data_IF_989217878651
#
_entry.id   IF_989217878651
#
_cell.length_a   1.000
_cell.length_b   1.000
_cell.length_c   1.000
_cell.angle_alpha   90.00
_cell.angle_beta   90.00
_cell.angle_gamma   90.00
#
_symmetry.space_group_name_H-M   'P 1'
#
loop_
_entity.id
_entity.type
_entity.pdbx_description
1 polymer ?
#
# COMPACT_ATOMS: atom_id res chain seq x y z
N UNK A 1 0.82 -15.51 26.90
CA UNK A 1 1.78 -14.24 25.83
C UNK A 1 1.70 -14.43 24.86
N UNK A 2 1.60 -13.53 23.83
CA UNK A 2 1.75 -13.95 22.10
C UNK A 2 3.22 -13.59 21.81
N UNK A 3 3.55 -14.21 21.36
CA UNK A 3 5.24 -13.72 21.07
C UNK A 3 4.97 -12.98 19.77
N UNK A 4 5.56 -11.72 19.64
CA UNK A 4 5.44 -10.86 18.40
C UNK A 4 6.60 -11.38 17.34
N UNK A 5 6.54 -11.51 16.28
CA UNK A 5 7.96 -11.94 15.21
C UNK A 5 8.74 -10.76 15.11
N UNK A 6 9.86 -11.01 15.63
CA UNK A 6 10.65 -9.67 15.51
C UNK A 6 11.04 -8.83 14.41
N UNK A 7 10.74 -7.55 14.38
CA UNK A 7 10.92 -6.67 13.29
C UNK A 7 12.06 -6.08 12.99
N UNK A 8 12.14 -6.33 11.56
CA UNK A 8 13.51 -5.62 10.69
C UNK A 8 13.55 -4.42 11.02
N UNK A 9 14.62 -3.82 11.23
CA UNK A 9 14.79 -2.35 10.71
C UNK A 9 15.80 -2.68 9.66
N UNK A 10 15.67 -1.44 9.00
CA UNK A 10 16.93 -1.23 7.91
C UNK A 10 18.35 -1.15 8.58
N UNK A 11 18.29 -0.36 9.60
CA UNK A 11 19.56 -0.03 9.85
C UNK A 11 20.26 -1.59 10.41
N UNK A 12 19.73 -2.63 10.11
CA UNK A 12 20.44 -4.12 9.89
C UNK A 12 20.88 -4.48 9.08
N UNK A 13 20.73 -3.72 7.90
CA UNK A 13 21.15 -4.33 6.51
C UNK A 13 22.56 -3.17 5.99
N UNK A 14 23.42 -4.18 5.86
CA UNK A 14 24.91 -4.37 5.58
C UNK A 14 24.40 -3.34 4.32
N UNK A 15 25.76 -2.31 3.75
CA UNK A 15 25.86 -2.03 2.71
C UNK A 15 26.29 -2.92 1.46
N UNK A 16 26.04 -3.84 1.60
CA UNK A 16 26.93 -4.82 0.49
C UNK A 16 25.71 -4.65 -0.05
N UNK A 17 25.75 -4.45 -1.30
CA UNK A 17 24.82 -4.88 -2.40
C UNK A 17 25.45 -5.57 -3.54
N UNK A 18 24.05 -6.44 -3.81
CA UNK A 18 24.80 -7.43 -5.14
C UNK A 18 23.68 -7.47 -5.65
N UNK A 19 23.75 -7.90 -7.01
CA UNK A 19 22.59 -8.26 -7.51
C UNK A 19 22.34 -9.39 -8.21
N UNK A 20 21.06 -9.95 -7.67
CA UNK A 20 20.85 -11.07 -8.53
C UNK A 20 20.44 -11.27 -9.75
N UNK A 21 20.25 -12.26 -9.97
CA UNK A 21 19.76 -12.47 -12.02
C UNK A 21 18.60 -11.74 -12.16
N UNK A 22 17.91 -11.35 -11.74
CA UNK A 22 17.09 -10.14 -12.15
C UNK A 22 17.11 -8.98 -12.09
N UNK A 23 18.27 -8.54 -11.48
CA UNK A 23 18.83 -7.47 -11.75
C UNK A 23 18.68 -6.45 -9.96
N UNK A 24 17.87 -6.71 -9.08
CA UNK A 24 17.21 -7.05 -7.88
C UNK A 24 19.05 -6.50 -7.14
N UNK A 25 18.59 -5.00 -6.77
CA UNK A 25 20.46 -4.73 -5.78
C UNK A 25 19.87 -5.39 -4.27
N UNK A 26 20.51 -6.25 -3.78
CA UNK A 26 19.86 -6.63 -2.75
C UNK A 26 20.86 -6.36 -1.86
N UNK A 27 20.60 -5.82 -0.23
CA UNK A 27 21.41 -5.36 0.22
C UNK A 27 21.43 -6.69 1.54
N UNK A 28 22.50 -7.17 2.04
CA UNK A 28 22.48 -8.23 2.97
C UNK A 28 22.40 -7.88 4.60
N UNK A 29 22.04 -8.64 5.20
CA UNK A 29 22.15 -8.40 6.37
C UNK A 29 23.36 -8.90 7.11
N UNK A 30 24.04 -8.03 8.03
CA UNK A 30 25.50 -8.11 8.84
C UNK A 30 24.79 -8.85 10.26
N UNK A 31 23.61 -8.87 10.47
CA UNK A 31 23.92 -9.69 11.49
C UNK A 31 22.54 -9.81 12.27
N UNK A 32 22.13 -9.58 13.21
CA UNK A 32 20.94 -10.19 13.80
C UNK A 32 20.04 -9.08 13.75
N UNK A 33 18.97 -9.32 13.37
CA UNK A 33 17.43 -8.34 12.93
C UNK A 33 17.18 -7.79 14.12
N UNK A 34 16.87 -6.23 13.85
CA UNK A 34 16.67 -5.79 15.14
C UNK A 34 15.11 -6.15 15.52
N UNK A 35 14.45 -6.15 16.70
CA UNK A 35 13.24 -5.94 17.05
C UNK A 35 12.16 -4.85 16.40
N UNK A 36 12.91 -3.67 16.41
CA UNK A 36 11.89 -2.68 15.91
C UNK A 36 12.05 -2.30 14.82
N UNK A 37 11.21 -1.80 14.19
CA UNK A 37 11.35 -1.35 12.86
C UNK A 37 11.20 -2.31 11.88
N UNK A 38 10.69 -2.07 10.34
CA UNK A 38 10.44 -3.22 9.80
C UNK A 38 11.09 -2.82 8.62
N UNK A 39 11.74 -3.67 7.55
CA UNK A 39 12.32 -3.56 6.72
C UNK A 39 11.12 -3.82 5.52
N UNK A 40 10.85 -3.00 4.79
CA UNK A 40 10.48 -2.92 3.35
C UNK A 40 10.89 -2.83 2.51
N UNK A 41 11.39 -3.87 1.69
CA UNK A 41 12.04 -3.85 0.59
C UNK A 41 11.58 -2.60 -0.13
N UNK A 42 12.17 -2.10 -0.98
CA UNK A 42 11.45 -1.42 -2.04
C UNK A 42 11.21 -2.08 -3.28
N UNK A 43 10.43 -2.31 -3.49
CA UNK A 43 9.98 -2.72 -4.75
C UNK A 43 11.48 -2.54 -5.99
N UNK A 44 12.28 -1.78 -5.46
CA UNK A 44 13.05 -1.47 -6.83
C UNK A 44 13.43 -2.81 -7.62
N UNK A 45 12.95 -3.43 -7.17
CA UNK A 45 13.07 -4.98 -7.66
C UNK A 45 12.92 -4.47 -9.05
N UNK A 46 12.43 -4.32 -9.40
CA UNK A 46 12.47 -4.30 -10.40
C UNK A 46 13.15 -4.36 -11.23
N UNK A 47 14.02 -3.70 -11.28
CA UNK A 47 14.32 -3.20 -12.49
C UNK A 47 14.92 -4.62 -13.07
N UNK A 48 15.06 -5.16 -13.52
CA UNK A 48 15.46 -5.82 -14.17
C UNK A 48 14.73 -6.66 -14.79
N UNK A 49 14.80 -7.19 -14.31
CA UNK A 49 14.22 -8.33 -14.88
C UNK A 49 14.01 -8.79 -16.26
N UNK A 50 13.55 -8.76 -16.77
CA UNK A 50 12.94 -8.35 -17.43
C UNK A 50 12.54 -8.54 -18.81
N UNK A 51 12.20 -9.05 -19.16
CA UNK A 51 12.54 -8.39 -20.00
C UNK A 51 11.18 -8.73 -20.60
N UNK A 52 11.16 -9.20 -20.68
CA UNK A 52 10.21 -9.39 -21.93
C UNK A 52 9.19 -8.84 -22.02
N UNK A 53 8.81 -8.74 -21.53
CA UNK A 53 7.68 -8.01 -21.69
C UNK A 53 6.86 -7.89 -22.30
N UNK A 54 6.74 -7.61 -22.09
CA UNK A 54 5.57 -7.29 -22.49
C UNK A 54 4.93 -6.92 -22.36
N UNK A 55 4.57 -6.60 -22.31
CA UNK A 55 3.93 -5.93 -22.80
C UNK A 55 2.85 -5.52 -22.66
N UNK A 56 2.16 -4.78 -22.69
CA UNK A 56 1.56 -4.81 -22.55
C UNK A 56 0.67 -3.99 -23.07
N UNK A 57 0.19 -3.66 -23.26
CA UNK A 57 0.02 -3.33 -24.10
C UNK A 57 -0.96 -2.74 -23.56
N UNK A 58 -1.18 -2.46 -23.53
CA UNK A 58 -2.20 -1.69 -23.66
C UNK A 58 -2.00 -1.37 -23.93
N UNK A 59 -2.92 -1.23 -24.08
CA UNK A 59 -2.96 -0.27 -24.11
C UNK A 59 -4.11 0.17 -24.04
N UNK A 60 -4.01 -0.33 -23.98
CA UNK A 60 -4.90 0.48 -24.44
C UNK A 60 -5.52 1.09 -24.08
N UNK A 61 -5.59 1.10 -23.75
CA UNK A 61 -6.50 1.45 -23.79
C UNK A 61 -6.58 2.36 -23.56
N UNK A 62 -6.02 2.47 -23.80
CA UNK A 62 -6.53 3.48 -23.94
C UNK A 62 -6.94 4.17 -24.11
N UNK A 63 -6.76 4.32 -23.67
CA UNK A 63 -7.19 4.58 -23.61
C UNK A 63 -7.52 5.42 -24.11
N UNK A 64 -6.92 5.95 -23.88
CA UNK A 64 -7.55 6.41 -24.17
C UNK A 64 -8.56 7.06 -25.16
N UNK A 65 -8.43 7.31 -24.89
CA UNK A 65 -9.06 7.80 -25.34
C UNK A 65 -9.79 7.97 -24.86
N UNK A 66 -9.61 7.71 -24.77
CA UNK A 66 -10.83 8.33 -24.35
C UNK A 66 -10.67 9.35 -24.42
N UNK A 67 -10.79 9.85 -24.11
CA UNK A 67 -10.68 11.45 -23.73
C UNK A 67 -11.37 11.73 -25.08
N UNK A 68 -10.33 11.07 -25.88
CA UNK A 68 -10.89 11.63 -26.94
C UNK A 68 -12.51 11.32 -27.24
N UNK A 69 -12.56 10.96 -26.97
CA UNK A 69 -13.61 10.26 -26.87
C UNK A 69 -14.73 11.21 -26.27
N UNK A 70 -14.47 11.41 -25.57
CA UNK A 70 -15.67 11.69 -25.02
C UNK A 70 -15.40 13.36 -25.99
N UNK A 71 -14.87 14.15 -25.73
CA UNK A 71 -14.99 14.91 -26.55
C UNK A 71 -15.63 14.76 -28.17
N UNK A 72 -15.22 14.04 -27.97
CA UNK A 72 -15.90 14.03 -29.30
C UNK A 72 -16.90 14.15 -29.24
N UNK A 73 -17.86 14.06 -28.67
CA UNK A 73 -18.97 13.49 -29.54
C UNK A 73 -20.12 14.39 -28.47
N UNK A 74 -19.92 15.38 -28.90
CA UNK A 74 -20.65 16.38 -28.36
C UNK A 74 -22.03 16.07 -28.47
N UNK A 75 -22.51 16.06 -28.39
CA UNK A 75 -23.90 16.09 -28.60
C UNK A 75 -23.83 14.33 -27.79
N UNK A 76 -23.91 13.46 -27.78
CA UNK A 76 -23.99 12.83 -27.35
C UNK A 76 -23.97 12.73 -26.41
N UNK A 77 -23.49 12.16 -25.89
CA UNK A 77 -23.49 12.06 -24.35
C UNK A 77 -23.79 13.18 -23.71
N UNK A 78 -23.66 13.70 -24.43
CA UNK A 78 -23.53 14.83 -23.75
C UNK A 78 -24.68 15.11 -23.14
N UNK A 79 -24.80 14.76 -22.88
CA UNK A 79 -25.76 15.39 -22.33
C UNK A 79 -25.43 14.87 -21.14
N UNK A 80 -25.60 13.75 -20.77
CA UNK A 80 -26.18 13.32 -20.23
C UNK A 80 -24.80 13.28 -19.33
N UNK A 81 -24.65 14.35 -19.17
CA UNK A 81 -23.31 14.17 -17.59
C UNK A 81 -22.57 13.16 -18.88
N UNK A 82 -22.18 13.61 -19.95
CA UNK A 82 -20.90 12.89 -20.50
C UNK A 82 -19.73 12.97 -19.37
N UNK A 83 -19.10 12.27 -20.03
CA UNK A 83 -17.32 12.92 -19.14
C UNK A 83 -16.66 14.25 -19.78
N UNK A 84 -15.87 15.05 -18.94
CA UNK A 84 -15.76 16.06 -19.35
C UNK A 84 -14.37 15.31 -19.93
N UNK A 85 -13.72 16.73 -21.03
CA UNK A 85 -12.78 16.21 -21.95
C UNK A 85 -11.51 16.54 -20.79
N UNK A 86 -10.79 16.11 -20.93
CA UNK A 86 -9.23 15.52 -19.78
C UNK A 86 -8.91 17.32 -19.90
N UNK A 87 -8.49 18.19 -19.22
CA UNK A 87 -7.80 19.17 -18.85
C UNK A 87 -5.96 19.02 -18.75
N UNK A 88 -5.19 19.22 -19.73
CA UNK A 88 -3.91 18.83 -19.11
C UNK A 88 -3.54 19.49 -17.80
N UNK A 89 -2.89 19.26 -17.47
CA UNK A 89 -1.90 19.93 -16.43
C UNK A 89 -0.25 20.51 -16.26
N UNK A 90 0.11 21.38 -16.43
CA UNK A 90 1.24 21.63 -16.46
C UNK A 90 1.88 21.25 -17.93
N UNK A 91 3.31 20.12 -17.37
CA UNK A 91 3.35 19.54 -19.15
C UNK A 91 2.45 18.70 -19.78
N UNK A 92 1.14 18.04 -19.06
CA UNK A 92 0.41 17.47 -19.98
C UNK A 92 0.98 16.17 -18.90
N UNK A 93 2.19 15.67 -18.05
CA UNK A 93 1.85 14.85 -17.74
C UNK A 93 0.75 14.02 -16.98
N UNK A 94 -0.06 15.36 -16.13
CA UNK A 94 -1.27 14.79 -15.84
C UNK A 94 -2.18 15.46 -16.14
N UNK A 95 -3.76 15.08 -15.70
CA UNK A 95 -4.44 16.19 -16.40
C UNK A 95 -5.36 16.39 -15.26
N UNK A 96 -6.90 16.89 -15.62
CA UNK A 96 -8.05 17.14 -14.54
C UNK A 96 -9.10 16.61 -15.37
N UNK A 97 -9.58 15.20 -15.11
CA UNK A 97 -10.56 14.53 -15.75
C UNK A 97 -12.06 14.39 -14.72
N UNK A 98 -12.05 15.12 -13.90
CA UNK A 98 -12.97 15.15 -13.19
C UNK A 98 -13.13 14.06 -11.92
N UNK A 99 -13.94 13.42 -11.55
CA UNK A 99 -14.67 12.75 -10.57
C UNK A 99 -14.09 11.62 -10.95
N UNK A 100 -13.41 10.83 -9.53
CA UNK A 100 -12.88 9.48 -10.18
C UNK A 100 -13.74 8.30 -10.20
N UNK A 101 -13.89 7.89 -11.27
CA UNK A 101 -14.94 6.22 -11.71
C UNK A 101 -14.75 5.24 -10.35
N UNK A 102 -15.85 4.49 -10.40
CA UNK A 102 -15.99 3.21 -9.50
C UNK A 102 -15.76 3.37 -7.94
N UNK A 103 -15.87 5.00 -7.63
CA UNK A 103 -16.15 5.19 -6.46
C UNK A 103 -16.98 4.68 -5.23
N UNK A 104 -17.41 4.50 -4.16
CA UNK A 104 -18.09 3.99 -3.88
C UNK A 104 -19.61 4.70 -3.06
N UNK A 105 -20.58 4.67 -2.67
CA UNK A 105 -21.59 5.81 -2.30
C UNK A 105 -20.59 6.03 -1.08
N UNK A 106 -21.28 7.94 -1.17
CA UNK A 106 -20.89 8.32 0.09
C UNK A 106 -21.16 8.21 1.34
N UNK A 107 -19.99 8.27 2.10
CA UNK A 107 -20.04 7.13 3.24
C UNK A 107 -21.02 7.83 4.56
N UNK A 108 -21.79 7.53 5.45
CA UNK A 108 -22.72 8.16 6.42
C UNK A 108 -22.28 7.61 8.06
N UNK A 109 -22.15 8.76 8.59
CA UNK A 109 -22.37 8.21 10.13
C UNK A 109 -23.25 6.88 10.93
N UNK A 110 -22.33 6.09 11.26
CA UNK A 110 -22.78 4.70 12.08
C UNK A 110 -24.52 5.27 12.84
N UNK A 111 -25.50 4.60 12.79
CA UNK A 111 -26.55 4.35 13.43
C UNK A 111 -26.70 3.74 14.41
N UNK A 112 -27.23 4.28 15.47
CA UNK A 112 -27.49 3.50 16.80
C UNK A 112 -27.40 2.14 16.80
N UNK A 113 -26.72 1.23 17.39
CA UNK A 113 -26.91 0.05 17.40
C UNK A 113 -26.32 -0.67 15.92
N UNK A 114 -25.86 0.09 15.36
CA UNK A 114 -25.24 -0.32 13.63
C UNK A 114 -24.04 -1.04 14.07
N UNK A 115 -23.75 -2.40 13.43
CA UNK A 115 -22.47 -3.09 13.28
C UNK A 115 -21.19 -2.30 12.86
N UNK A 116 -20.52 -1.75 12.99
CA UNK A 116 -19.56 -0.96 11.64
C UNK A 116 -19.10 -2.21 10.48
N UNK A 117 -18.86 -1.66 9.77
CA UNK A 117 -18.52 -2.88 8.34
C UNK A 117 -16.82 -3.41 8.50
N UNK A 118 -16.69 -4.06 8.52
CA UNK A 118 -15.75 -4.83 7.98
C UNK A 118 -14.45 -3.84 7.39
N UNK A 119 -13.37 -3.26 7.11
CA UNK A 119 -12.80 -2.85 5.75
C UNK A 119 -11.48 -3.51 5.93
N UNK A 120 -11.14 -3.76 4.75
CA UNK A 120 -10.30 -4.32 4.25
C UNK A 120 -9.34 -3.72 3.28
N UNK A 121 -8.02 -3.16 3.37
CA UNK A 121 -7.71 -1.89 2.35
C UNK A 121 -5.44 -3.33 2.23
N UNK A 122 -5.58 -3.24 0.60
CA UNK A 122 -4.82 -4.11 0.30
C UNK A 122 -3.59 -2.60 -0.23
N UNK A 123 -2.61 -2.96 -0.12
CA UNK A 123 -1.64 -2.14 -0.53
C UNK A 123 -0.60 -2.31 -1.24
N UNK A 124 -0.02 -1.43 -1.96
CA UNK A 124 1.63 -1.70 -2.22
C UNK A 124 2.62 -0.93 -2.82
N UNK A 125 3.48 -1.52 -2.02
CA UNK A 125 4.91 -0.06 -1.81
C UNK A 125 5.59 -0.17 -3.40
N UNK A 126 6.10 1.12 -3.87
CA UNK A 126 6.80 1.22 -5.28
C UNK A 126 6.11 1.23 -6.43
N UNK A 127 4.86 0.06 -6.40
CA UNK A 127 4.18 0.16 -7.84
C UNK A 127 4.94 0.70 -9.20
N UNK A 128 6.10 -0.38 -9.09
CA UNK A 128 6.17 -0.14 -10.37
C UNK A 128 5.98 -1.31 -10.98
N UNK A 129 5.97 -1.18 -12.67
CA UNK A 129 5.58 -2.75 -13.05
C UNK A 129 7.77 -2.84 -14.25
N UNK A 130 7.62 -3.91 -13.72
CA UNK A 130 9.06 -4.70 -13.72
C UNK A 130 8.88 -5.65 -14.89
N UNK A 131 7.60 -5.87 -15.60
CA UNK A 131 7.81 -7.15 -16.76
C UNK A 131 7.33 -8.02 -16.17
N UNK A 132 7.16 -8.43 -14.75
CA UNK A 132 6.92 -9.64 -14.13
C UNK A 132 5.01 -9.40 -14.17
N UNK A 133 4.60 -8.61 -14.84
CA UNK A 133 2.91 -8.90 -14.75
C UNK A 133 2.08 -8.79 -13.26
N UNK A 134 2.72 -8.63 -12.49
CA UNK A 134 2.16 -8.57 -11.38
C UNK A 134 1.12 -7.51 -11.02
N UNK A 135 1.59 -6.34 -11.30
CA UNK A 135 0.58 -4.67 -11.34
C UNK A 135 -0.59 -5.59 -12.05
N UNK A 136 -0.53 -5.44 -13.12
CA UNK A 136 -1.89 -5.91 -13.93
C UNK A 136 -2.76 -6.95 -13.26
N UNK A 137 -1.80 -8.34 -12.79
CA UNK A 137 -2.82 -9.44 -11.94
C UNK A 137 -3.81 -8.62 -10.99
N UNK A 138 -2.88 -7.71 -10.13
CA UNK A 138 -3.82 -7.48 -9.14
C UNK A 138 -4.57 -6.58 -9.60
N UNK A 139 -4.89 -5.77 -10.93
CA UNK A 139 -5.42 -4.78 -10.84
C UNK A 139 -6.49 -5.76 -11.42
N UNK A 140 -6.70 -6.81 -12.50
CA UNK A 140 -7.37 -7.73 -12.54
C UNK A 140 -8.06 -8.59 -11.42
N UNK A 141 -7.96 -8.67 -10.63
CA UNK A 141 -8.22 -9.60 -9.38
C UNK A 141 -9.30 -8.60 -8.32
N UNK A 142 -8.48 -7.22 -8.42
CA UNK A 142 -9.53 -6.67 -7.91
C UNK A 142 -10.93 -5.96 -8.26
N UNK A 143 -10.59 -5.68 -10.23
CA UNK A 143 -11.69 -5.52 -10.95
C UNK A 143 -12.35 -6.69 -10.72
N UNK A 144 -11.97 -7.83 -10.85
CA UNK A 144 -13.28 -9.13 -11.26
C UNK A 144 -14.01 -8.73 -9.66
N UNK A 145 -13.48 -8.66 -8.69
CA UNK A 145 -14.15 -8.53 -7.10
C UNK A 145 -14.89 -7.23 -6.82
N UNK A 146 -14.40 -6.18 -7.42
CA UNK A 146 -15.04 -5.03 -6.97
C UNK A 146 -14.63 -4.20 -6.19
N UNK A 147 -13.58 -4.81 -6.21
CA UNK A 147 -12.40 -4.16 -5.06
C UNK A 147 -11.75 -2.56 -5.28
N UNK A 148 -11.00 -1.68 -4.23
CA UNK A 148 -10.03 -1.05 -4.80
C UNK A 148 -9.11 -1.38 -3.57
N UNK A 149 -8.26 -0.88 -4.23
CA UNK A 149 -6.53 -1.08 -3.79
C UNK A 149 -5.90 0.33 -3.39
N UNK A 150 -5.09 0.81 -3.03
CA UNK A 150 -3.74 1.84 -2.66
C UNK A 150 -2.71 1.14 -3.18
N UNK A 151 -1.74 2.42 -4.41
CA UNK A 151 -0.52 2.10 -4.57
C UNK A 151 -0.01 3.14 -4.36
N UNK A 152 1.24 2.74 -3.72
CA UNK A 152 2.29 4.07 -2.67
C UNK A 152 3.01 3.92 -3.82
N UNK A 153 3.44 4.93 -4.91
CA UNK A 153 4.00 4.73 -5.94
C UNK A 153 5.44 5.84 -5.57
N UNK A 154 6.56 4.74 -6.11
CA UNK A 154 7.74 5.69 -6.04
C UNK A 154 8.07 6.29 -6.75
N UNK A 155 8.17 7.68 -6.75
CA UNK A 155 8.20 8.69 -7.79
C UNK A 155 9.70 8.38 -9.19
N UNK A 156 10.64 7.80 -8.59
CA UNK A 156 11.64 7.34 -9.47
C UNK A 156 11.29 6.18 -10.20
N UNK A 157 10.12 5.83 -10.20
CA UNK A 157 9.87 5.00 -11.09
C UNK A 157 9.45 5.22 -12.54
N UNK A 158 8.79 6.67 -12.55
CA UNK A 158 9.24 7.36 -13.44
C UNK A 158 9.93 8.33 -14.03
N UNK A 159 11.43 8.05 -13.77
CA UNK A 159 12.12 9.25 -13.92
C UNK A 159 13.37 8.16 -14.58
N UNK A 160 13.91 8.39 -15.57
CA UNK A 160 14.49 7.14 -16.69
C UNK A 160 15.83 7.61 -15.89
N UNK A 161 16.72 6.93 -15.56
CA UNK A 161 17.99 6.94 -15.33
C UNK A 161 18.95 7.72 -16.24
N UNK A 162 18.75 8.15 -16.88
CA UNK A 162 19.58 8.98 -17.97
C UNK A 162 19.68 10.86 -17.14
N UNK A 163 18.24 10.62 -16.84
CA UNK A 163 18.31 11.84 -15.40
C UNK A 163 18.11 11.79 -14.26
N UNK A 164 18.79 11.18 -13.71
CA UNK A 164 18.57 10.58 -12.53
C UNK A 164 19.41 12.18 -11.52
N UNK A 165 20.14 12.78 -12.08
CA UNK A 165 20.59 13.73 -11.20
C UNK A 165 19.78 14.85 -11.29
N UNK A 166 18.63 14.88 -12.03
CA UNK A 166 17.29 15.51 -11.23
C UNK A 166 17.06 15.23 -9.59
N UNK A 167 17.20 14.06 -9.44
CA UNK A 167 17.21 14.05 -8.19
C UNK A 167 18.00 14.45 -7.25
N UNK A 168 17.87 14.81 -6.21
CA UNK A 168 18.90 15.22 -5.27
C UNK A 168 18.09 14.93 -3.78
N UNK A 169 18.78 13.65 -3.44
CA UNK A 169 18.25 13.35 -2.23
C UNK A 169 18.83 13.54 -0.94
N UNK A 170 17.90 13.67 0.03
CA UNK A 170 18.45 14.45 1.27
C UNK A 170 19.68 13.63 1.90
N UNK A 171 20.49 14.09 2.54
CA UNK A 171 21.79 13.55 2.76
C UNK A 171 22.25 12.30 2.06
N UNK A 172 22.35 12.16 0.59
CA UNK A 172 22.52 11.03 -0.19
C UNK A 172 22.81 11.79 -0.95
N UNK A 173 24.11 11.50 -2.09
CA UNK A 173 24.75 11.61 -3.26
C UNK A 173 23.45 12.01 -4.55
N UNK A 174 23.30 13.06 -5.27
CA UNK A 174 22.74 13.58 -6.09
C UNK A 174 22.31 11.79 -7.12
N UNK A 175 21.46 12.13 -7.56
CA UNK A 175 21.24 10.59 -8.05
C UNK A 175 21.03 9.50 -7.36
N UNK A 176 21.41 9.55 -6.61
CA UNK A 176 21.63 7.97 -5.55
C UNK A 176 20.35 7.52 -4.80
N UNK A 177 20.17 6.57 -5.85
CA UNK A 177 18.91 5.40 -4.82
C UNK A 177 19.07 4.23 -4.26
N UNK A 178 18.61 3.31 -3.69
CA UNK A 178 18.58 2.48 -3.14
C UNK A 178 18.13 1.31 -4.05
N UNK A 179 16.73 1.95 -4.76
CA UNK A 179 15.69 1.00 -5.31
C UNK A 179 16.30 1.38 -6.83
N UNK A 180 16.25 0.31 -7.73
CA UNK A 180 16.68 0.66 -9.41
C UNK A 180 15.94 1.47 -10.12
N UNK A 181 16.54 2.05 -10.97
CA UNK A 181 15.84 3.29 -11.73
C UNK A 181 15.10 2.33 -13.07
N UNK A 182 14.11 2.25 -13.46
CA UNK A 182 13.32 1.34 -14.48
C UNK A 182 13.63 2.06 -15.54
N UNK A 183 13.76 0.95 -16.54
CA UNK A 183 13.97 1.09 -18.14
C UNK A 183 12.82 2.13 -18.89
N UNK A 184 13.18 1.90 -19.87
CA UNK A 184 12.13 2.90 -20.25
C UNK A 184 11.26 2.12 -20.88
N UNK A 185 10.85 1.11 -21.33
CA UNK A 185 9.67 -0.24 -21.14
C UNK A 185 8.79 -0.53 -19.96
N UNK A 186 9.72 -0.72 -18.74
CA UNK A 186 9.12 -0.23 -17.42
C UNK A 186 8.85 0.92 -16.84
N UNK A 187 9.22 1.87 -17.31
CA UNK A 187 8.78 3.07 -16.88
C UNK A 187 7.38 3.44 -17.74
N UNK A 188 7.06 2.77 -19.14
CA UNK A 188 5.68 2.98 -19.62
C UNK A 188 4.50 2.34 -19.47
N UNK A 189 5.30 1.19 -18.46
CA UNK A 189 4.53 -0.14 -18.27
C UNK A 189 3.80 0.41 -17.00
N UNK A 190 4.60 0.95 -16.26
CA UNK A 190 4.44 1.80 -15.01
C UNK A 190 3.04 2.79 -15.30
N UNK A 191 3.65 3.95 -16.00
CA UNK A 191 2.42 4.83 -16.28
C UNK A 191 1.18 4.27 -17.02
N UNK A 192 0.89 3.29 -17.67
CA UNK A 192 0.16 2.88 -18.58
C UNK A 192 -0.98 2.15 -17.18
N UNK A 193 0.14 0.97 -15.77
CA UNK A 193 -0.83 0.77 -15.05
C UNK A 193 -1.38 1.76 -14.16
N UNK A 194 -0.72 2.72 -13.43
CA UNK A 194 -0.66 3.85 -12.89
C UNK A 194 -2.19 4.40 -13.17
N UNK A 195 -2.17 4.89 -15.02
CA UNK A 195 -3.65 5.46 -15.32
C UNK A 195 -4.29 3.87 -15.01
N UNK A 196 -4.40 2.97 -15.53
CA UNK A 196 -5.28 2.03 -15.13
C UNK A 196 -5.74 2.24 -13.76
N UNK A 197 -4.92 2.11 -12.90
CA UNK A 197 -5.62 1.72 -11.69
C UNK A 197 -6.13 2.68 -11.11
N UNK A 198 -5.95 4.09 -11.45
CA UNK A 198 -6.72 5.07 -11.01
C UNK A 198 -8.35 5.39 -11.81
N UNK A 199 -8.34 5.05 -13.33
CA UNK A 199 -9.63 4.73 -13.83
C UNK A 199 -10.10 3.58 -13.20
N UNK A 200 -9.25 2.47 -13.00
CA UNK A 200 -10.44 1.24 -12.78
C UNK A 200 -11.10 1.89 -10.62
N UNK A 201 -10.68 3.16 -10.24
CA UNK A 201 -11.31 3.40 -8.67
C UNK A 201 -10.11 3.13 -7.63
N UNK A 202 -8.79 2.91 -7.69
CA UNK A 202 -7.72 2.68 -6.98
C UNK A 202 -6.87 4.12 -6.45
N UNK A 203 -6.44 3.87 -5.38
CA UNK A 203 -6.02 5.47 -5.05
C UNK A 203 -4.19 5.24 -5.57
N UNK A 204 -3.47 6.46 -5.57
CA UNK A 204 -2.46 6.45 -5.69
C UNK A 204 -1.58 7.81 -4.52
N UNK A 205 -0.93 6.64 -3.64
CA UNK A 205 -0.48 7.61 -2.74
C UNK A 205 0.93 7.61 -3.10
N UNK A 206 2.17 7.63 -1.48
CA UNK A 206 3.62 7.87 -2.43
C UNK A 206 4.47 6.90 -1.86
N UNK A 207 5.22 6.50 -2.11
CA UNK A 207 6.61 5.58 -1.73
C UNK A 207 7.39 6.79 -1.79
N UNK A 208 7.68 7.54 -1.71
CA UNK A 208 8.68 8.39 -2.08
C UNK A 208 9.77 8.61 -3.22
N UNK A 209 10.70 8.29 -2.90
CA UNK A 209 11.45 7.71 -3.97
C UNK A 209 12.91 6.80 -3.79
N UNK A 210 14.43 7.35 -3.48
CA UNK A 210 15.40 6.43 -3.29
C UNK A 210 15.54 5.33 -2.02
N UNK A 211 14.44 5.54 -1.42
CA UNK A 211 14.48 4.40 -0.87
C UNK A 211 15.54 3.85 0.21
N UNK A 212 15.91 4.80 1.12
CA UNK A 212 17.43 4.47 1.66
C UNK A 212 16.78 4.71 3.16
N UNK A 213 17.20 3.27 3.68
CA UNK A 213 17.21 2.38 4.58
C UNK A 213 17.82 2.55 5.82
N UNK A 214 19.04 2.76 5.40
CA UNK A 214 20.39 2.34 6.48
C UNK A 214 21.32 3.14 6.03
N UNK A 215 22.38 3.29 7.12
CA UNK A 215 23.68 4.45 6.36
C UNK A 215 23.33 5.61 7.08
N UNK A 216 24.60 6.65 7.00
CA UNK A 216 24.04 8.21 7.58
C UNK A 216 23.15 8.58 6.92
N UNK A 217 22.61 8.51 5.32
CA UNK A 217 21.50 8.95 4.89
C UNK A 217 19.98 8.47 4.61
N UNK A 218 19.88 7.24 5.57
CA UNK A 218 18.94 7.27 5.79
C UNK A 218 17.50 7.73 6.38
N UNK A 219 16.23 7.58 5.54
CA UNK A 219 15.11 8.18 5.91
C UNK A 219 15.03 8.21 7.45
N UNK A 220 15.51 7.40 7.89
CA UNK A 220 14.97 7.56 9.73
C UNK A 220 15.70 8.79 10.45
N UNK A 221 16.49 9.74 9.53
CA UNK A 221 16.99 11.05 10.40
C UNK A 221 16.34 12.06 9.44
N UNK A 222 16.24 11.83 8.82
CA UNK A 222 15.63 13.15 7.81
C UNK A 222 14.66 14.27 8.69
N UNK A 223 14.82 15.55 8.76
CA UNK A 223 13.77 16.20 8.93
C UNK A 223 13.02 16.72 9.09
N UNK A 224 12.11 17.55 9.40
CA UNK A 224 10.51 17.59 8.98
C UNK A 224 11.41 18.31 7.13
N UNK A 225 12.04 19.48 7.00
CA UNK A 225 12.17 20.12 5.63
C UNK A 225 12.72 19.17 4.57
N UNK A 226 13.81 18.15 5.05
CA UNK A 226 14.30 16.97 4.39
C UNK A 226 12.67 16.09 3.74
N UNK A 227 11.80 15.80 4.56
CA UNK A 227 10.85 14.97 4.36
C UNK A 227 10.17 16.13 3.29
N UNK A 228 10.48 17.47 2.99
CA UNK A 228 9.58 18.15 2.45
C UNK A 228 10.04 18.25 0.93
N UNK A 229 11.05 18.14 1.26
CA UNK A 229 11.94 18.10 -0.29
C UNK A 229 11.86 16.83 -1.01
N UNK A 230 11.82 15.24 -0.16
CA UNK A 230 11.60 14.41 -0.78
C UNK A 230 10.35 14.69 -1.80
N UNK A 231 9.43 14.84 -0.35
CA UNK A 231 7.74 14.41 -1.58
C UNK A 231 7.60 15.63 -2.46
N UNK A 232 7.66 16.56 -2.51
CA UNK A 232 8.19 17.62 -3.69
C UNK A 232 9.24 17.07 -4.61
N UNK A 233 10.02 16.30 -5.08
CA UNK A 233 10.82 15.39 -5.91
C UNK A 233 9.72 14.90 -6.31
N UNK A 234 9.41 13.41 -5.19
CA UNK A 234 8.10 12.68 -6.37
C UNK A 234 7.10 12.98 -6.51
N UNK A 235 6.77 14.08 -6.05
CA UNK A 235 5.43 14.89 -6.98
C UNK A 235 5.73 15.40 -8.28
N UNK A 236 6.91 15.94 -8.35
CA UNK A 236 7.59 16.25 -9.47
C UNK A 236 7.90 15.57 -10.53
N UNK A 237 8.28 14.02 -10.13
CA UNK A 237 8.44 12.79 -10.92
C UNK A 237 7.10 12.90 -11.68
N UNK A 238 6.62 12.30 -11.05
CA UNK A 238 5.26 12.13 -11.37
C UNK A 238 4.46 13.42 -12.36
N UNK A 239 4.52 14.65 -11.81
CA UNK A 239 4.39 15.81 -13.00
C UNK A 239 4.74 16.01 -13.53
N UNK A 240 5.82 15.56 -14.22
CA UNK A 240 6.53 16.10 -15.27
C UNK A 240 7.58 14.97 -16.24
N UNK A 241 7.01 13.54 -15.90
CA UNK A 241 7.13 12.26 -16.45
C UNK A 241 7.74 12.90 -18.42
N UNK A 242 6.54 13.70 -18.54
CA UNK A 242 6.79 13.43 -20.32
C UNK A 242 7.86 14.44 -20.68
N UNK A 243 8.12 15.73 -19.84
CA UNK A 243 9.27 16.63 -19.96
C UNK A 243 10.48 16.02 -19.34
N UNK A 244 10.26 14.64 -18.88
CA UNK A 244 11.79 14.12 -18.02
C UNK A 244 12.01 12.76 -19.38
N UNK A 245 10.90 12.22 -19.77
CA UNK A 245 11.23 11.63 -20.71
C UNK A 245 11.33 11.51 -22.00
N UNK A 246 10.39 13.00 -22.50
CA UNK A 246 10.40 13.29 -23.62
C UNK A 246 9.36 12.60 -24.85
N UNK A 247 9.06 12.12 -23.99
CA UNK A 247 7.62 10.76 -24.56
C UNK A 247 6.47 11.88 -24.59
N UNK A 248 5.60 11.63 -26.05
CA UNK A 248 4.44 12.59 -26.34
C UNK A 248 3.17 10.96 -26.83
N UNK A 249 3.50 10.06 -26.76
CA UNK A 249 2.60 9.30 -27.44
C UNK A 249 1.69 8.21 -26.68
N UNK A 250 1.83 8.66 -24.87
CA UNK A 250 0.98 8.05 -23.71
C UNK A 250 0.03 9.19 -23.64
N UNK A 251 -1.28 8.28 -23.01
CA UNK A 251 -1.88 9.31 -22.51
C UNK A 251 -1.22 10.04 -20.78
N UNK A 252 -1.75 11.18 -20.68
CA UNK A 252 -2.03 11.72 -19.15
C UNK A 252 -2.07 11.04 -18.28
N UNK A 253 -1.64 11.07 -17.17
CA UNK A 253 -2.09 10.55 -15.83
C UNK A 253 -3.50 11.55 -15.49
N UNK A 254 -4.82 10.16 -15.20
CA UNK A 254 -5.83 11.09 -15.29
C UNK A 254 -5.76 11.68 -13.75
N UNK A 255 -5.03 12.56 -13.30
CA UNK A 255 -5.68 12.91 -11.91
C UNK A 255 -4.18 13.71 -11.76
N UNK A 256 -4.88 15.18 -10.94
CA UNK A 256 -4.28 16.02 -10.57
C UNK A 256 -3.09 15.69 -9.12
N UNK A 257 -2.35 15.42 -9.04
CA UNK A 257 -1.02 14.80 -7.75
C UNK A 257 -1.27 15.72 -6.99
N UNK A 258 -1.49 16.97 -7.10
CA UNK A 258 -1.05 17.47 -5.98
C UNK A 258 -2.71 17.32 -5.28
N UNK A 259 -3.53 17.22 -5.89
CA UNK A 259 -5.01 16.57 -5.18
C UNK A 259 -5.40 14.76 -4.96
N UNK A 260 -4.49 14.32 -5.36
CA UNK A 260 -4.79 13.45 -5.37
C UNK A 260 -3.79 12.41 -3.73
N UNK A 261 -2.64 13.11 -4.01
CA UNK A 261 -1.55 12.51 -2.69
C UNK A 261 -2.13 12.82 -1.19
N UNK A 262 -2.54 11.71 -0.88
CA UNK A 262 -3.43 13.00 0.70
C UNK A 262 -2.24 11.50 1.57
N UNK A 263 -1.73 10.29 1.01
CA UNK A 263 -0.92 9.52 2.33
C UNK A 263 -0.03 8.83 1.83
N UNK A 264 0.65 8.58 2.42
CA UNK A 264 2.13 7.20 1.67
C UNK A 264 2.33 6.20 2.69
N UNK A 265 3.35 5.98 2.50
CA UNK A 265 3.80 4.84 3.67
C UNK A 265 5.77 5.16 3.36
N UNK A 266 6.01 5.23 4.41
CA UNK A 266 7.61 5.31 4.25
C UNK A 266 8.77 4.48 4.18
N UNK A 267 9.78 4.30 3.42
CA UNK A 267 10.40 3.31 3.59
C UNK A 267 10.85 2.67 4.36
N UNK A 268 10.93 1.18 4.60
CA UNK A 268 11.44 0.57 5.59
C UNK A 268 10.62 1.06 7.00
N UNK A 269 9.22 1.67 6.64
CA UNK A 269 8.65 2.19 7.66
C UNK A 269 9.54 3.22 8.95
N UNK A 270 10.09 4.01 8.51
CA UNK A 270 11.01 5.10 9.50
C UNK A 270 10.92 6.01 8.84
N UNK A 271 11.13 7.06 9.88
CA UNK A 271 11.08 7.98 9.94
C UNK A 271 9.64 9.02 9.97
N UNK A 272 8.40 8.43 10.98
CA UNK A 272 7.36 8.81 10.68
C UNK A 272 7.42 10.26 11.58
N UNK A 273 7.95 10.30 12.67
CA UNK A 273 7.80 11.30 13.65
C UNK A 273 8.06 12.59 12.68
N UNK A 274 9.03 12.59 12.00
CA UNK A 274 9.50 13.73 10.98
C UNK A 274 8.91 13.96 10.05
N UNK A 275 8.18 12.94 9.47
CA UNK A 275 7.24 13.22 8.18
C UNK A 275 6.51 13.88 8.76
N UNK A 276 5.47 13.84 9.84
CA UNK A 276 3.82 14.40 9.63
C UNK A 276 4.22 15.71 9.77
N UNK A 277 4.68 16.52 10.72
CA UNK A 277 4.64 17.80 10.35
C UNK A 277 4.28 18.46 8.98
N UNK A 278 5.44 17.88 7.92
CA UNK A 278 5.23 18.26 6.72
C UNK A 278 4.15 17.56 5.99
N UNK A 279 3.65 16.67 6.48
CA UNK A 279 2.22 15.58 5.96
C UNK A 279 1.04 16.80 5.85
N UNK A 280 1.28 17.26 7.83
CA UNK A 280 0.40 18.02 7.71
C UNK A 280 0.17 19.14 7.04
N UNK A 281 1.21 19.92 6.88
CA UNK A 281 1.25 21.38 5.89
C UNK A 281 0.66 21.20 4.65
N UNK A 282 0.82 20.04 4.35
CA UNK A 282 0.41 19.20 2.81
C UNK A 282 -0.66 18.72 2.68
N UNK A 283 -2.02 18.81 3.77
CA UNK A 283 -2.92 18.56 3.97
C UNK A 283 -3.37 16.83 3.62
N UNK A 284 -2.11 15.87 4.13
CA UNK A 284 -2.30 14.86 3.80
C UNK A 284 -2.92 13.97 5.16
N UNK A 285 -3.96 13.26 4.69
CA UNK A 285 -5.33 12.84 5.37
C UNK A 285 -4.85 11.39 6.16
N UNK A 286 -3.72 10.99 5.81
CA UNK A 286 -3.27 9.67 6.47
C UNK A 286 -1.71 9.48 5.89
N UNK A 287 -1.30 8.38 7.40
CA UNK A 287 0.19 8.29 7.11
C UNK A 287 -0.05 6.80 7.38
N UNK A 288 0.63 5.94 6.93
CA UNK A 288 0.30 4.34 6.82
C UNK A 288 1.96 4.01 7.19
N UNK A 289 2.98 4.75 7.98
CA UNK A 289 3.89 4.35 8.30
C UNK A 289 4.34 4.05 9.40
N UNK A 290 3.63 3.86 10.45
CA UNK A 290 3.87 3.35 12.00
C UNK A 290 4.34 1.94 11.69
N UNK A 291 5.62 1.52 12.45
CA UNK A 291 6.05 0.14 12.63
C UNK A 291 4.84 -0.66 13.67
N UNK A 292 4.48 -1.77 13.14
CA UNK A 292 4.22 -2.60 14.15
C UNK A 292 2.77 -2.52 14.84
N UNK A 293 2.02 -1.95 14.29
CA UNK A 293 0.45 -1.68 14.49
C UNK A 293 0.03 -3.00 14.94
N UNK A 294 -1.18 -2.96 15.16
CA UNK A 294 -2.35 -3.80 16.25
C UNK A 294 -3.65 -3.60 15.22
N UNK A 295 -4.52 -4.59 15.92
CA UNK A 295 -5.59 -4.51 14.85
C UNK A 295 -6.94 -3.95 15.68
N UNK A 296 -6.43 -2.54 16.12
CA UNK A 296 -7.49 -1.91 16.69
C UNK A 296 -8.16 -0.59 15.88
N UNK A 297 -8.93 -0.01 16.45
CA UNK A 297 -9.47 1.41 15.55
C UNK A 297 -8.06 2.27 15.51
N UNK A 298 -8.04 3.06 14.24
CA UNK A 298 -6.87 3.77 14.44
C UNK A 298 -7.28 4.67 15.04
N UNK A 299 -6.26 6.30 15.50
CA UNK A 299 -6.14 7.54 15.91
C UNK A 299 -5.42 8.43 15.24
N UNK A 300 -5.34 9.04 15.37
CA UNK A 300 -4.97 10.50 14.71
C UNK A 300 -3.36 10.84 15.25
N UNK A 301 -2.54 10.82 14.83
CA UNK A 301 -1.31 11.42 14.92
C UNK A 301 -0.96 12.99 14.41
N UNK A 302 -0.82 14.27 15.04
CA UNK A 302 -0.75 15.66 14.35
C UNK A 302 -2.17 15.48 13.55
N UNK A 303 -3.13 15.44 13.93
CA UNK A 303 -4.20 15.52 12.76
C UNK A 303 -4.75 14.45 11.51
N UNK A 304 -3.93 13.46 11.77
CA UNK A 304 -3.47 12.24 10.21
C UNK A 304 -3.83 11.25 10.74
N UNK A 305 -4.42 10.41 10.61
CA UNK A 305 -5.03 8.96 10.44
C UNK A 305 -3.49 8.43 10.82
N UNK A 306 -3.18 7.56 11.65
CA UNK A 306 -2.08 6.80 11.88
C UNK A 306 -2.57 5.49 11.47
N UNK A 307 -2.21 4.58 9.89
CA UNK A 307 -3.26 3.54 9.90
C UNK A 307 -2.16 2.70 9.41
N UNK A 308 -1.54 2.25 10.59
CA UNK A 308 -0.39 1.27 10.30
C UNK A 308 -0.63 -0.28 9.77
N UNK A 309 0.81 -1.00 9.30
CA UNK A 309 0.37 -2.37 9.35
C UNK A 309 0.34 -3.16 10.49
N UNK A 310 -0.24 -4.46 10.19
CA UNK A 310 -0.77 -4.74 11.99
C UNK A 310 -0.15 -6.19 12.42
N UNK A 311 0.07 -6.66 13.27
CA UNK A 311 0.57 -7.80 13.54
C UNK A 311 -1.09 -8.52 13.88
N UNK A 312 -0.43 -9.69 13.07
CA UNK A 312 -1.21 -10.64 12.82
C UNK A 312 -0.84 -11.94 13.57
N UNK A 313 -2.24 -13.00 13.69
CA UNK A 313 -1.85 -14.71 13.69
C UNK A 313 -0.82 -15.08 12.83
N UNK A 314 0.37 -15.63 13.37
CA UNK A 314 1.14 -16.36 12.11
C UNK A 314 0.72 -17.95 12.28
N UNK A 315 0.28 -18.86 11.73
CA UNK A 315 0.15 -20.12 12.14
C UNK A 315 1.36 -20.93 12.32
N UNK A 316 1.58 -21.63 13.20
CA UNK A 316 2.61 -22.24 13.25
C UNK A 316 2.55 -23.13 12.19
N UNK A 317 3.11 -22.91 11.57
CA UNK A 317 3.34 -23.89 10.75
C UNK A 317 3.74 -25.17 10.88
N UNK A 318 3.66 -25.97 10.72
CA UNK A 318 3.54 -26.83 11.14
C UNK A 318 5.39 -27.23 10.50
N UNK A 319 5.71 -26.52 10.22
CA UNK A 319 6.60 -27.29 9.59
C UNK A 319 7.56 -26.35 10.85
N UNK A 320 7.31 -26.17 10.82
CA UNK A 320 8.30 -26.09 11.86
C UNK A 320 7.89 -26.73 12.89
N UNK A 321 7.71 -27.92 12.56
CA UNK A 321 7.55 -28.49 13.49
C UNK A 321 8.45 -28.85 14.24
N UNK A 322 8.85 -28.95 13.98
CA UNK A 322 10.10 -29.60 14.44
C UNK A 322 10.38 -28.99 15.77
N UNK A 323 10.61 -27.63 15.11
CA UNK A 323 11.12 -27.06 16.37
C UNK A 323 9.93 -26.89 17.32
N UNK A 324 9.01 -26.59 16.69
CA UNK A 324 8.42 -26.10 17.45
C UNK A 324 7.46 -26.94 18.19
N UNK A 325 7.88 -28.26 18.34
CA UNK A 325 7.79 -28.55 19.54
C UNK A 325 7.33 -28.14 21.16
N UNK A 326 7.95 -27.45 20.73
CA UNK A 326 7.72 -26.67 22.22
C UNK A 326 7.04 -25.39 22.56
N UNK A 327 7.24 -25.32 21.11
CA UNK A 327 6.92 -23.78 20.82
C UNK A 327 5.13 -23.94 20.92
N UNK A 328 5.17 -25.28 20.26
CA UNK A 328 3.40 -25.11 20.03
C UNK A 328 2.58 -24.51 20.62
N UNK A 329 2.85 -24.33 21.67
CA UNK A 329 1.79 -23.74 22.18
C UNK A 329 2.20 -22.49 22.07
N UNK A 330 3.10 -21.79 21.54
CA UNK A 330 3.27 -20.46 21.65
C UNK A 330 2.72 -20.20 19.94
N UNK A 331 1.78 -19.13 20.37
CA UNK A 331 1.43 -18.42 19.32
C UNK A 331 2.47 -17.33 19.22
N UNK A 332 2.29 -16.88 17.95
CA UNK A 332 3.46 -15.33 17.37
C UNK A 332 2.28 -14.99 16.83
N UNK A 333 2.93 -13.18 16.31
CA UNK A 333 2.28 -12.73 15.60
C UNK A 333 3.59 -11.98 14.69
N UNK A 334 2.95 -11.97 12.96
CA UNK A 334 3.34 -11.14 11.95
C UNK A 334 3.56 -10.68 11.60
N UNK A 335 3.85 -9.09 10.82
CA UNK A 335 3.15 -8.21 10.75
C UNK A 335 2.87 -8.58 9.49
N UNK A 336 1.78 -7.81 8.85
CA UNK A 336 0.84 -8.02 7.57
C UNK A 336 1.13 -7.77 6.57
N UNK A 337 2.36 -7.87 6.44
CA UNK A 337 3.40 -7.71 4.95
C UNK A 337 3.93 -8.82 4.43
N UNK A 338 4.45 -8.98 3.18
CA UNK A 338 4.84 -9.89 2.17
C UNK A 338 5.98 -10.05 2.67
N UNK A 339 7.16 -9.05 2.99
CA UNK A 339 8.39 -9.41 3.30
C UNK A 339 8.62 -9.91 4.92
N UNK A 340 7.64 -9.34 5.95
CA UNK A 340 7.34 -9.77 6.88
C UNK A 340 7.85 -11.57 7.10
N UNK A 341 6.69 -11.70 6.06
CA UNK A 341 6.59 -13.39 5.92
C UNK A 341 8.19 -14.27 5.45
N UNK A 342 8.74 -13.27 4.24
CA UNK A 342 9.71 -13.65 3.53
C UNK A 342 10.92 -13.85 5.30
N UNK A 343 11.02 -12.72 5.94
CA UNK A 343 12.10 -13.07 6.78
C UNK A 343 11.60 -13.67 7.90
N UNK A 344 10.62 -14.24 7.91
CA UNK A 344 10.45 -15.04 8.85
C UNK A 344 10.33 -16.32 8.30
N UNK A 345 9.91 -16.72 7.09
CA UNK A 345 10.05 -18.03 6.81
C UNK A 345 11.70 -18.30 5.98
N UNK A 346 12.54 -17.41 5.76
CA UNK A 346 13.25 -17.62 4.65
C UNK A 346 14.76 -16.67 5.19
N UNK A 347 14.54 -15.84 6.36
CA UNK A 347 15.79 -15.45 6.84
C UNK A 347 16.21 -14.07 5.49
N UNK A 348 14.93 -14.39 4.77
CA UNK A 348 15.50 -12.97 4.04
C UNK A 348 16.04 -13.43 2.72
N UNK A 349 15.90 -15.08 2.61
CA UNK A 349 16.07 -15.17 1.44
C UNK A 349 15.42 -15.25 0.10
N UNK A 350 15.58 -14.84 -0.59
CA UNK A 350 14.60 -14.57 -2.14
C UNK A 350 14.12 -15.93 -2.84
N UNK A 351 14.92 -17.03 -2.93
CA UNK A 351 15.38 -17.93 -3.44
C UNK A 351 16.23 -18.77 -2.33
N UNK A 352 15.05 -19.51 -1.63
CA UNK A 352 15.17 -20.56 -0.48
C UNK A 352 14.83 -21.75 -0.98
N UNK A 353 15.19 -23.08 -0.57
CA UNK A 353 14.95 -24.27 -1.39
C UNK A 353 13.46 -24.47 -2.02
N UNK A 354 13.22 -25.08 -2.95
CA UNK A 354 11.81 -24.87 -3.34
C UNK A 354 10.70 -25.88 -2.13
N UNK A 355 11.12 -26.75 -1.76
CA UNK A 355 10.65 -27.92 -1.08
C UNK A 355 9.62 -26.95 0.04
N UNK A 356 10.33 -26.07 0.17
CA UNK A 356 9.62 -24.94 1.67
C UNK A 356 8.37 -24.22 0.99
N UNK A 357 8.28 -24.20 -0.29
CA UNK A 357 7.24 -23.26 -0.88
C UNK A 357 5.84 -22.97 -0.83
N UNK A 358 5.39 -24.97 -0.77
CA UNK A 358 4.05 -25.36 -0.53
C UNK A 358 3.75 -24.58 1.32
N UNK A 359 4.31 -25.05 2.36
CA UNK A 359 4.06 -24.92 3.58
C UNK A 359 4.00 -23.40 3.56
N UNK A 360 5.29 -22.24 3.33
CA UNK A 360 5.30 -21.26 3.73
C UNK A 360 4.03 -20.86 2.86
N UNK A 361 3.50 -20.51 1.42
CA UNK A 361 2.71 -20.40 0.77
C UNK A 361 0.83 -20.31 1.82
N UNK A 362 0.90 -22.32 2.43
CA UNK A 362 -0.06 -21.69 3.10
C UNK A 362 -0.02 -21.44 4.25
N UNK A 363 0.69 -21.13 5.12
CA UNK A 363 1.31 -20.41 6.16
C UNK A 363 1.01 -19.12 6.15
N UNK A 364 1.53 -17.99 5.03
CA UNK A 364 0.91 -17.14 4.46
C UNK A 364 -0.20 -16.39 4.29
N UNK A 365 -1.00 -17.64 3.27
CA UNK A 365 -2.23 -17.40 3.06
C UNK A 365 -3.46 -17.48 4.46
N UNK A 366 -3.17 -18.14 5.24
CA UNK A 366 -3.32 -18.51 6.31
C UNK A 366 -3.48 -17.44 7.25
N UNK A 367 -2.21 -17.06 7.73
CA UNK A 367 -1.39 -15.37 8.56
C UNK A 367 -2.65 -14.23 7.97
N UNK A 368 -3.40 -13.83 6.84
CA UNK A 368 -3.90 -12.79 6.34
C UNK A 368 -5.94 -13.41 6.88
N UNK A 369 -5.57 -14.79 6.08
CA UNK A 369 -6.53 -15.12 6.98
C UNK A 369 -7.34 -14.68 7.80
N UNK A 370 -6.25 -15.47 9.41
CA UNK A 370 -6.67 -15.61 10.14
C UNK A 370 -6.91 -14.06 10.85
N UNK A 371 -6.22 -13.01 10.20
CA UNK A 371 -6.42 -11.79 10.51
C UNK A 371 -7.71 -10.72 10.29
N UNK A 372 -7.74 -11.21 8.93
CA UNK A 372 -9.53 -10.60 8.57
C UNK A 372 -10.60 -11.55 9.51
N UNK A 373 -10.15 -12.73 10.03
CA UNK A 373 -11.50 -13.35 11.10
C UNK A 373 -11.43 -12.60 12.33
N UNK A 374 -10.04 -12.53 12.76
CA UNK A 374 -9.81 -12.34 13.77
C UNK A 374 -10.77 -10.91 14.22
N UNK A 375 -9.96 -9.70 13.05
CA UNK A 375 -11.15 -8.43 13.31
C UNK A 375 -12.59 -8.84 12.99
N UNK A 376 -12.73 -9.54 12.18
CA UNK A 376 -14.19 -9.34 11.85
C UNK A 376 -15.28 -9.92 12.22
N UNK A 377 -14.82 -11.07 13.46
CA UNK A 377 -15.20 -11.70 14.45
C UNK A 377 -15.02 -10.91 15.61
N UNK A 378 -14.42 -10.06 15.89
CA UNK A 378 -14.41 -9.18 17.62
C UNK A 378 -14.83 -7.73 17.03
N UNK A 379 -13.48 -6.90 16.79
CA UNK A 379 -13.89 -5.33 17.07
C UNK A 379 -13.73 -5.23 15.91
N UNK A 380 -14.02 -5.67 14.51
CA UNK A 380 -14.07 -4.76 13.29
C UNK A 380 -13.30 -4.07 13.36
N UNK A 381 -11.85 -3.72 13.72
CA UNK A 381 -10.85 -2.80 12.94
C UNK A 381 -10.46 -2.89 11.84
N UNK A 382 -10.19 -1.84 11.15
CA UNK A 382 -10.10 -2.08 9.67
C UNK A 382 -8.60 -3.14 9.87
N UNK A 383 -8.54 -3.58 8.58
CA UNK A 383 -7.28 -4.99 8.52
C UNK A 383 -6.91 -4.30 7.07
N UNK A 384 -5.06 -4.44 7.53
CA UNK A 384 -4.24 -3.28 6.27
C UNK A 384 -3.40 -4.50 6.32
N UNK A 385 -2.99 -4.69 4.98
CA UNK A 385 -2.23 -5.44 4.09
C UNK A 385 -1.19 -4.54 3.25
N UNK A 386 0.23 -4.88 3.43
CA UNK A 386 1.29 -4.64 2.63
C UNK A 386 1.69 -5.56 1.88
N UNK A 387 2.16 -5.32 0.23
CA UNK A 387 2.84 -5.97 -0.66
C UNK A 387 3.75 -5.01 -1.37
N UNK A 388 4.54 -6.02 -1.97
CA UNK A 388 5.56 -5.69 -3.37
C UNK A 388 5.00 -6.49 -4.58
N UNK A 389 4.84 -5.56 -5.67
CA UNK A 389 5.42 -6.53 -6.90
C UNK A 389 6.59 -7.99 -6.82
N UNK A 390 6.84 -8.29 -5.91
CA UNK A 390 8.02 -9.21 -5.95
C UNK A 390 7.87 -11.25 -6.17
N UNK A 391 7.83 -11.65 -6.63
CA UNK A 391 8.75 -13.34 -7.05
C UNK A 391 9.24 -13.89 -5.89
N UNK A 392 9.63 -13.23 -5.08
CA UNK A 392 10.28 -14.08 -3.97
C UNK A 392 9.71 -15.02 -3.59
N UNK A 393 10.60 -16.21 -3.29
CA UNK A 393 10.25 -17.43 -3.44
C UNK A 393 9.40 -18.66 -4.02
N UNK A 394 9.68 -18.13 -5.30
CA UNK A 394 9.05 -18.78 -6.20
C UNK A 394 7.67 -17.79 -6.67
N UNK A 395 7.49 -16.98 -6.01
CA UNK A 395 6.66 -16.19 -6.38
C UNK A 395 4.97 -16.74 -5.45
N UNK A 396 5.43 -17.26 -3.58
CA UNK A 396 4.28 -17.85 -2.93
C UNK A 396 3.48 -16.59 -2.22
N UNK A 397 4.29 -15.53 -2.17
CA UNK A 397 3.76 -14.56 -1.32
C UNK A 397 2.47 -13.81 -2.22
N UNK A 398 2.75 -14.09 -3.59
CA UNK A 398 1.87 -13.03 -4.52
C UNK A 398 0.64 -13.74 -4.33
N UNK A 399 0.79 -15.38 -4.48
CA UNK A 399 -0.18 -16.38 -4.54
C UNK A 399 -1.14 -16.27 -3.24
N UNK A 400 0.23 -16.42 -2.28
CA UNK A 400 -1.00 -16.06 -0.74
C UNK A 400 -1.76 -15.03 -0.77
N UNK A 401 -1.22 -14.40 -1.21
CA UNK A 401 -2.20 -12.56 -1.15
C UNK A 401 -3.35 -12.57 -1.93
N UNK A 402 -3.05 -13.07 -2.71
CA UNK A 402 -4.53 -13.71 -3.55
C UNK A 402 -5.31 -14.59 -3.13
N UNK A 403 -5.05 -15.48 -2.73
CA UNK A 403 -5.52 -16.52 -1.86
C UNK A 403 -6.44 -15.63 -0.69
N UNK A 404 -5.60 -15.29 0.08
CA UNK A 404 -6.49 -14.42 1.02
C UNK A 404 -7.64 -13.29 0.45
N UNK A 405 -6.87 -12.68 -0.60
CA UNK A 405 -7.94 -11.65 -1.06
C UNK A 405 -9.28 -12.47 -1.53
N UNK A 406 -9.18 -13.23 -2.09
CA UNK A 406 -10.36 -14.31 -2.49
C UNK A 406 -11.06 -15.00 -1.85
N UNK A 407 -10.16 -15.03 -0.44
CA UNK A 407 -11.12 -15.76 0.68
C UNK A 407 -11.78 -14.43 0.82
N UNK A 408 -11.48 -13.44 0.98
CA UNK A 408 -12.41 -11.95 2.03
C UNK A 408 -13.33 -11.81 0.62
N UNK A 409 -12.95 -11.68 -0.33
CA UNK A 409 -14.10 -11.31 -1.46
C UNK A 409 -15.64 -11.96 -1.13
N UNK A 410 -15.18 -13.46 -1.45
CA UNK A 410 -15.76 -14.63 -1.43
C UNK A 410 -16.80 -14.44 0.14
N UNK A 411 -16.15 -14.25 1.14
CA UNK A 411 -17.09 -13.67 2.59
C UNK A 411 -18.17 -12.39 2.12
N UNK A 412 -17.56 -11.16 0.98
CA UNK A 412 -18.31 -10.61 0.87
C UNK A 412 -19.68 -11.02 0.04
N UNK A 413 -19.52 -11.68 -0.84
CA UNK A 413 -20.18 -12.32 -1.45
C UNK A 413 -21.36 -12.91 -0.81
N UNK A 414 -20.49 -13.47 0.39
CA UNK A 414 -22.06 -14.42 0.50
C UNK A 414 -22.55 -13.86 1.78
N UNK A 415 -22.69 -11.83 2.05
CA UNK A 415 -23.34 -11.45 2.45
C UNK A 415 -22.63 -10.88 3.57
N UNK A 416 -21.19 -11.13 4.21
CA UNK A 416 -20.70 -10.52 5.29
C UNK A 416 -20.28 -8.68 4.45
N UNK A 417 -21.06 -7.92 5.67
CA UNK A 417 -20.33 -6.59 5.31
C UNK A 417 -18.94 -6.14 5.33
N UNK A 418 -18.20 -6.61 4.36
CA UNK A 418 -16.68 -6.51 3.90
C UNK A 418 -16.79 -5.32 3.10
N UNK A 419 -15.74 -4.74 3.21
CA UNK A 419 -15.42 -3.45 2.58
C UNK A 419 -14.09 -3.16 1.86
N UNK A 420 -14.01 -4.02 0.50
CA UNK A 420 -12.51 -3.63 0.06
C UNK A 420 -12.20 -2.56 -0.68
N UNK A 421 -12.06 -1.41 0.17
CA UNK A 421 -11.32 -0.39 -0.12
C UNK A 421 -9.74 0.22 -0.25
N UNK A 422 -9.97 1.57 -0.69
CA UNK A 422 -8.43 2.19 -0.92
C UNK A 422 -7.97 2.65 0.35
N UNK A 423 -7.03 3.40 0.93
CA UNK A 423 -7.15 4.15 2.13
C UNK A 423 -7.95 5.05 2.07
N UNK A 424 -7.77 6.40 1.40
CA UNK A 424 -8.23 7.54 0.95
C UNK A 424 -10.13 7.15 1.00
N UNK A 425 -10.17 6.03 0.74
CA UNK A 425 -12.20 5.48 0.81
C UNK A 425 -12.26 5.33 2.13
N UNK A 426 -11.57 4.47 3.15
CA UNK A 426 -11.45 4.46 4.40
C UNK A 426 -11.52 5.99 4.92
N UNK A 427 -10.55 6.82 4.94
CA UNK A 427 -10.33 7.86 5.39
C UNK A 427 -12.02 8.92 5.06
N UNK A 428 -12.24 8.38 3.76
CA UNK A 428 -13.60 9.13 3.76
C UNK A 428 -14.50 8.83 4.62
N UNK A 429 -14.49 7.40 5.01
CA UNK A 429 -15.98 6.89 5.99
C UNK A 429 -15.50 7.42 7.13
N UNK A 430 -13.86 7.34 8.13
CA UNK A 430 -13.63 7.77 9.22
C UNK A 430 -14.02 9.21 9.57
N UNK A 431 -14.02 10.02 8.38
CA UNK A 431 -14.30 11.76 8.74
C UNK A 431 -15.38 11.72 8.91
N UNK A 432 -16.17 11.34 8.27
CA UNK A 432 -17.77 11.36 8.77
C UNK A 432 -18.67 10.94 9.83
N UNK A 433 -17.63 9.95 10.77
CA UNK A 433 -17.94 9.51 12.00
C UNK A 433 -18.02 10.33 13.11
N UNK A 434 -18.98 9.94 13.82
CA UNK A 434 -18.99 11.17 14.86
C UNK A 434 -17.69 10.65 15.98
N UNK A 435 -17.14 11.47 16.33
CA UNK A 435 -15.79 11.49 17.18
C UNK A 435 -16.07 10.68 18.66
N UNK A 436 -17.21 11.21 19.43
CA UNK A 436 -17.65 9.69 20.21
C UNK A 436 -17.34 8.52 20.31
N UNK A 437 -18.49 7.89 18.92
CA UNK A 437 -18.32 6.48 17.91
C UNK A 437 -17.09 6.01 17.66
N UNK A 438 -15.80 6.93 17.22
CA UNK A 438 -14.68 6.73 17.00
C UNK A 438 -13.95 6.60 18.40
N UNK A 439 -14.12 6.98 19.63
CA UNK A 439 -13.78 7.04 20.67
C UNK A 439 -14.41 5.85 21.07
N UNK A 440 -15.37 5.36 21.29
CA UNK A 440 -15.69 4.17 21.95
C UNK A 440 -15.23 2.78 21.45
N UNK A 441 -15.44 2.89 20.01
CA UNK A 441 -14.57 1.78 18.67
C UNK A 441 -12.91 1.89 19.44
N UNK A 442 -12.30 2.30 19.46
CA UNK A 442 -10.97 2.53 20.15
C UNK A 442 -10.77 1.83 21.92
N UNK A 443 -11.89 1.41 22.01
CA UNK A 443 -11.68 1.37 23.72
C UNK A 443 -11.74 -0.63 23.31
N UNK A 444 -12.23 -0.83 22.73
CA UNK A 444 -11.98 -2.21 22.20
C UNK A 444 -10.78 -2.34 21.85
N UNK A 445 -9.88 -3.80 22.45
CA UNK A 445 -8.50 -3.99 21.78
C UNK A 445 -8.67 -5.32 20.74
N UNK A 446 -7.43 -5.80 20.62
CA UNK A 446 -7.30 -6.86 19.51
C UNK A 446 -8.25 -8.07 20.33
N UNK A 447 -9.07 -8.62 19.16
CA UNK A 447 -9.69 -9.42 19.60
C UNK A 447 -10.71 -9.64 20.47
N UNK A 448 -11.19 -8.12 21.12
CA UNK A 448 -12.30 -7.85 21.86
C UNK A 448 -13.59 -7.59 21.25
N UNK A 449 -14.46 -8.72 21.26
CA UNK A 449 -15.61 -8.63 21.09
C UNK A 449 -16.64 -7.34 22.09
N UNK A 450 -17.26 -6.47 21.22
CA UNK A 450 -18.01 -5.24 22.49
C UNK A 450 -19.06 -6.24 23.53
N UNK A 451 -19.24 -6.12 24.59
CA UNK A 451 -19.43 -6.74 25.38
C UNK A 451 -21.39 -6.46 25.02
N UNK A 452 -21.94 -7.31 25.05
CA UNK A 452 -23.44 -7.23 24.95
C UNK A 452 -24.01 -6.94 23.63
N UNK A 453 -22.61 -6.95 22.72
CA UNK A 453 -22.92 -7.17 21.24
C UNK A 453 -22.85 -6.16 20.52
N UNK A 454 -22.99 -5.61 19.38
CA UNK A 454 -22.45 -4.44 18.78
C UNK A 454 -24.11 -3.85 18.73
N UNK A 455 -25.37 -3.94 18.98
CA UNK A 455 -26.45 -3.33 18.62
C UNK A 455 -26.50 -2.42 20.62
N UNK A 456 -25.97 -3.25 21.38
CA UNK A 456 -26.08 -2.11 22.74
C UNK A 456 -24.50 -1.49 22.49
N UNK A 457 -23.36 -1.98 21.95
CA UNK A 457 -22.14 -0.85 22.44
C UNK A 457 -22.86 0.05 21.49
N UNK A 458 -23.06 0.27 20.24
CA UNK A 458 -23.03 1.66 19.95
C UNK A 458 -24.23 2.49 20.46
N UNK A 459 -25.34 1.55 20.62
CA UNK A 459 -26.46 2.29 21.42
C UNK A 459 -26.03 3.19 22.66
N UNK A 460 -25.18 2.46 23.87
CA UNK A 460 -24.82 3.22 24.80
C UNK A 460 -24.10 4.50 24.44
N UNK A 461 -23.18 4.17 23.85
CA UNK A 461 -22.37 5.68 23.58
C UNK A 461 -23.29 6.45 22.58
N UNK A 462 -24.30 6.18 22.18
CA UNK A 462 -25.01 7.75 21.61
C UNK A 462 -25.89 7.88 23.29
N UNK A 463 -26.07 7.20 23.60
CA UNK A 463 -26.79 6.96 25.10
C UNK A 463 -26.29 7.82 25.93
N UNK A 464 -24.82 7.46 26.19
CA UNK A 464 -24.08 8.21 27.42
C UNK A 464 -23.72 10.10 26.34
N UNK A 465 -23.35 9.86 25.25
CA UNK A 465 -23.41 11.54 24.51
C UNK A 465 -24.87 12.31 24.53
N UNK A 466 -25.59 11.67 24.95
CA UNK A 466 -26.80 12.49 24.75
C UNK A 466 -27.06 13.07 26.76
N UNK A 467 -26.57 11.46 27.23
CA UNK A 467 -26.98 12.42 28.73
C UNK A 467 -25.68 12.85 29.16
N UNK A 468 -24.67 13.47 28.69
CA UNK A 468 -23.47 14.15 28.87
C UNK A 468 -24.24 15.39 28.41
N UNK A 469 -25.14 15.73 27.61
CA UNK A 469 -25.58 17.03 27.03
C UNK A 469 -26.40 17.86 27.77
#
# INVERSE_FOLDING_TARGET
>A
MIGTTPIVVASDWVNTSRRDESGFSMRTFSRTLSRRGVLGLGAGAAAAASLAGCGSPTSSDGGGHPNGSGQGRPGHGVGKGGARPARPIGDGSTSFTGKQPHQPAKPEPLEPGQTPPQFVIFSWDGAGEVGNGLFPRFLDLAKEHGASMTFFLSGLYLLPESKKRLYEPPNNPRGASDIGYLSDPHIKATLTNVRRAWLEGHEIGTHFNGHFCAGTGTVGNWTPQQWASEIRQAKAFVKQWRTNTGWTDLPSLPFDYDKELVGGRTPCLLGQNNLLPTARELGWRYDASSPGGRQTWPEKKLGIWDLPLQQIPFPXXXXXXXXXXXXXXRSFEVLSMDYNMLANQSVNSTKAPAYNYPGWRKQSAQAYIQGFQRAYETNRAPFFVGNHFEQWNGGIYMDSVEEAFKHIAREKEKGADVRLVSFRQFVDWMDVQKPEVLAKLRTLGVGQRPAGGWKEFLRESKGAASNAA
#
